data_IF_300811127529
#
_entry.id   IF_300811127529
#
_cell.length_a   1.000
_cell.length_b   1.000
_cell.length_c   1.000
_cell.angle_alpha   90.00
_cell.angle_beta   90.00
_cell.angle_gamma   90.00
#
_symmetry.space_group_name_H-M   'P 1'
#
loop_
_entity.id
_entity.type
_entity.pdbx_description
1 polymer ?
#
# COMPACT_ATOMS: atom_id res chain seq x y z
N UNK A 1 11.05 17.04 23.57
CA UNK A 1 10.11 17.15 22.72
C UNK A 1 10.21 16.42 21.37
N UNK A 2 9.09 15.35 21.28
CA UNK A 2 9.39 14.52 20.10
C UNK A 2 8.72 15.88 19.07
N UNK A 3 8.95 15.52 17.85
CA UNK A 3 8.64 16.30 16.67
C UNK A 3 8.11 15.03 15.98
N UNK A 4 6.31 15.31 15.65
CA UNK A 4 6.02 14.76 14.20
C UNK A 4 6.54 14.78 13.57
N UNK A 5 7.70 14.40 13.43
CA UNK A 5 8.15 14.11 11.68
C UNK A 5 7.68 13.69 10.37
N UNK A 6 6.58 14.63 10.12
CA UNK A 6 5.95 13.84 8.69
C UNK A 6 6.56 13.40 7.91
N UNK A 7 6.60 12.51 7.34
CA UNK A 7 7.33 12.15 5.91
C UNK A 7 6.03 12.51 4.69
N UNK A 8 6.90 12.93 4.29
CA UNK A 8 6.03 13.21 2.70
C UNK A 8 6.46 12.23 1.64
N UNK A 9 5.65 11.74 0.47
CA UNK A 9 5.82 11.09 -0.38
C UNK A 9 5.16 12.20 -1.80
N UNK A 10 6.01 12.39 -2.45
CA UNK A 10 5.55 13.11 -4.14
C UNK A 10 5.53 12.19 -5.27
N UNK A 11 4.36 12.21 -5.74
CA UNK A 11 4.65 12.18 -7.46
C UNK A 11 4.05 12.86 -8.70
N UNK A 12 4.50 12.16 -9.77
CA UNK A 12 4.17 13.20 -11.00
C UNK A 12 2.84 12.86 -11.95
N UNK A 13 1.93 13.57 -12.10
CA UNK A 13 0.72 13.73 -13.00
C UNK A 13 0.46 14.60 -13.83
N UNK A 14 0.20 14.62 -15.17
CA UNK A 14 -0.24 15.19 -15.68
C UNK A 14 -2.14 15.51 -15.87
N UNK A 15 -2.69 16.52 -16.03
CA UNK A 15 -3.87 17.01 -15.96
C UNK A 15 -4.50 17.15 -17.40
N UNK A 16 -5.23 17.31 -18.13
CA UNK A 16 -6.00 18.06 -19.11
C UNK A 16 -6.79 18.21 -19.09
N UNK A 17 -7.35 19.23 -19.87
CA UNK A 17 -8.76 19.66 -20.42
C UNK A 17 -8.70 20.60 -21.50
N UNK A 18 -9.83 20.25 -22.03
CA UNK A 18 -10.23 21.58 -23.65
C UNK A 18 -10.45 22.94 -22.89
N UNK A 19 -10.94 22.92 -21.80
CA UNK A 19 -11.29 24.25 -21.28
C UNK A 19 -10.54 25.54 -20.57
N UNK A 20 -9.80 24.95 -20.02
CA UNK A 20 -8.69 25.51 -19.18
C UNK A 20 -7.96 24.88 -18.68
N UNK A 21 -6.75 25.90 -18.34
CA UNK A 21 -5.41 25.43 -17.03
C UNK A 21 -6.24 25.13 -15.73
N UNK A 22 -6.85 25.52 -15.09
CA UNK A 22 -7.66 25.55 -13.86
C UNK A 22 -8.32 23.99 -13.58
N UNK A 23 -8.80 23.54 -15.05
CA UNK A 23 -9.42 22.83 -15.07
C UNK A 23 -9.40 21.64 -15.18
N UNK A 24 -7.55 21.29 -16.26
CA UNK A 24 -6.67 20.50 -16.50
C UNK A 24 -6.21 20.44 -14.88
N UNK A 25 -5.67 21.22 -14.02
CA UNK A 25 -5.23 21.18 -12.37
C UNK A 25 -6.04 20.17 -11.75
N UNK A 26 -7.17 21.08 -12.03
CA UNK A 26 -8.22 19.73 -10.73
C UNK A 26 -8.85 18.46 -11.59
N UNK A 27 -8.37 18.21 -12.55
CA UNK A 27 -8.39 16.43 -13.48
C UNK A 27 -7.35 16.01 -12.84
N UNK A 28 -6.30 16.32 -12.58
CA UNK A 28 -5.35 15.92 -12.24
C UNK A 28 -5.34 15.37 -10.44
N UNK A 29 -5.83 16.42 -9.88
CA UNK A 29 -5.75 16.33 -7.90
C UNK A 29 -7.52 15.18 -7.93
N UNK A 30 -8.34 15.15 -8.89
CA UNK A 30 -9.58 14.64 -8.63
C UNK A 30 -8.85 13.37 -8.91
N UNK A 31 -7.92 12.98 -9.75
CA UNK A 31 -7.73 11.93 -10.32
C UNK A 31 -6.83 11.08 -9.07
N UNK A 32 -6.04 11.37 -8.84
CA UNK A 32 -4.71 11.65 -7.65
C UNK A 32 -5.64 11.03 -6.17
N UNK A 33 -6.71 11.96 -6.00
CA UNK A 33 -7.48 12.13 -4.53
C UNK A 33 -8.44 10.36 -4.55
N UNK A 34 -8.52 9.43 -5.50
CA UNK A 34 -9.11 8.35 -5.84
C UNK A 34 -8.04 7.40 -4.99
N UNK A 35 -6.94 7.21 -5.56
CA UNK A 35 -5.94 6.40 -4.80
C UNK A 35 -5.23 6.63 -4.04
N UNK A 36 -4.68 7.83 -3.88
CA UNK A 36 -3.78 8.75 -3.08
C UNK A 36 -4.95 9.09 -1.83
N UNK A 37 -4.18 9.03 -0.45
CA UNK A 37 -5.03 9.85 0.88
C UNK A 37 -3.92 10.86 1.41
N UNK A 38 -4.65 11.92 1.90
CA UNK A 38 -3.60 12.67 2.76
C UNK A 38 -2.69 13.37 2.11
N UNK A 39 -3.38 14.24 0.55
CA UNK A 39 -3.25 14.87 -0.34
C UNK A 39 -2.37 16.16 0.74
N UNK A 40 -1.59 16.94 0.40
CA UNK A 40 -1.17 18.66 0.80
C UNK A 40 -1.14 19.42 0.13
N UNK A 41 -0.28 19.00 -0.75
CA UNK A 41 0.22 20.12 -1.59
C UNK A 41 0.12 19.67 -2.99
N UNK A 42 0.31 20.31 -4.24
CA UNK A 42 0.79 20.78 -5.31
C UNK A 42 1.18 21.82 -6.20
N UNK A 43 2.51 21.30 -7.04
CA UNK A 43 3.61 22.07 -7.59
C UNK A 43 3.59 22.02 -9.00
N UNK A 44 2.57 22.95 -9.81
CA UNK A 44 2.98 23.17 -11.05
C UNK A 44 4.41 23.30 -11.86
N UNK A 45 4.83 21.91 -12.16
CA UNK A 45 5.99 21.81 -13.11
C UNK A 45 6.39 22.19 -14.43
N UNK A 46 5.08 22.02 -15.08
CA UNK A 46 5.37 22.30 -16.26
C UNK A 46 3.57 22.82 -17.31
N UNK A 47 3.67 23.67 -18.36
CA UNK A 47 2.31 24.06 -18.88
C UNK A 47 2.33 23.74 -20.07
N UNK A 48 2.15 22.88 -21.31
CA UNK A 48 1.78 22.49 -22.08
C UNK A 48 -0.21 22.56 -22.69
N UNK A 49 0.09 22.83 -24.11
CA UNK A 49 -1.10 22.77 -24.71
C UNK A 49 -0.74 22.22 -26.57
N UNK A 50 -2.30 21.39 -26.53
CA UNK A 50 -1.68 21.20 -27.99
C UNK A 50 -3.01 21.78 -29.13
N UNK A 51 -2.23 22.46 -29.66
CA UNK A 51 -3.42 23.31 -30.85
C UNK A 51 -4.13 22.46 -31.66
N UNK A 52 -5.43 22.08 -31.95
CA UNK A 52 -6.32 21.42 -32.63
C UNK A 52 -6.70 22.64 -33.57
N UNK A 53 -6.72 22.48 -34.83
CA UNK A 53 -8.00 23.22 -35.90
C UNK A 53 -7.72 24.68 -35.83
N UNK A 54 -6.18 24.88 -35.66
CA UNK A 54 -6.28 26.39 -35.73
C UNK A 54 -5.94 27.32 -34.54
N UNK A 55 -7.46 26.97 -33.34
CA UNK A 55 -7.46 28.35 -32.51
C UNK A 55 -7.93 27.16 -31.26
N UNK A 56 -8.11 25.87 -31.29
CA UNK A 56 -8.52 25.08 -30.11
C UNK A 56 -7.28 24.55 -28.98
N UNK A 57 -7.23 24.68 -27.96
CA UNK A 57 -6.43 24.65 -27.17
C UNK A 57 -6.94 23.63 -26.30
N UNK A 58 -5.72 22.12 -26.53
CA UNK A 58 -5.75 21.11 -25.55
C UNK A 58 -4.83 21.15 -24.23
N UNK A 59 -5.32 22.23 -22.69
CA UNK A 59 -4.53 22.33 -22.24
C UNK A 59 -3.45 20.78 -21.21
N UNK A 60 -2.35 20.70 -20.90
CA UNK A 60 -1.78 19.68 -20.05
C UNK A 60 -1.07 19.99 -18.95
N UNK A 61 -1.29 20.10 -18.06
CA UNK A 61 -0.71 20.27 -17.06
C UNK A 61 0.18 19.50 -16.31
N UNK A 62 1.59 19.46 -15.89
CA UNK A 62 2.07 19.00 -15.31
C UNK A 62 2.34 19.16 -13.53
N UNK A 63 2.09 18.13 -12.74
CA UNK A 63 2.21 18.70 -11.51
C UNK A 63 3.10 17.35 -10.89
N UNK A 64 3.39 18.06 -9.32
CA UNK A 64 4.01 17.31 -8.47
C UNK A 64 2.84 17.28 -7.41
N UNK A 65 2.40 16.02 -6.70
CA UNK A 65 1.63 15.81 -6.06
C UNK A 65 2.23 15.51 -4.50
N UNK A 66 2.19 16.34 -3.40
CA UNK A 66 2.76 15.66 -2.47
C UNK A 66 1.55 15.58 -1.15
N UNK A 67 1.85 14.07 -0.56
CA UNK A 67 0.95 13.67 0.03
C UNK A 67 1.64 12.79 1.52
N UNK A 68 1.21 13.04 2.35
CA UNK A 68 1.91 12.27 3.92
C UNK A 68 1.62 10.76 3.94
N UNK A 69 3.52 10.39 4.10
CA UNK A 69 3.00 8.94 4.31
C UNK A 69 2.76 8.19 5.64
N UNK A 70 1.90 7.30 6.14
CA UNK A 70 1.79 6.80 7.49
C UNK A 70 2.80 5.94 7.28
N UNK A 71 3.73 6.10 8.63
CA UNK A 71 4.69 4.87 9.09
C UNK A 71 3.60 3.67 8.90
N UNK A 72 4.24 2.86 8.12
CA UNK A 72 3.70 1.14 8.18
C UNK A 72 4.20 0.77 9.51
N UNK A 73 3.27 0.36 9.95
CA UNK A 73 3.76 -0.45 11.45
C UNK A 73 4.26 -1.48 10.73
N UNK A 74 5.05 -1.99 10.78
CA UNK A 74 6.15 -3.01 10.60
C UNK A 74 5.49 -3.58 12.03
N UNK A 75 5.19 -5.15 12.06
CA UNK A 75 4.82 -5.72 12.86
C UNK A 75 6.04 -6.84 12.81
N UNK A 76 7.04 -6.12 12.57
CA UNK A 76 8.58 -7.00 12.71
C UNK A 76 9.43 -6.44 14.30
N UNK A 77 8.55 -6.44 15.15
CA UNK A 77 8.60 -6.38 16.87
C UNK A 77 9.45 -8.19 17.27
N UNK A 78 10.67 -7.95 17.29
CA UNK A 78 11.37 -9.10 18.20
C UNK A 78 10.74 -9.85 18.70
N UNK A 79 9.96 -11.46 18.23
CA UNK A 79 10.09 -12.76 18.79
C UNK A 79 11.03 -13.00 19.19
N UNK A 80 12.09 -12.53 20.21
CA UNK A 80 13.00 -13.05 21.03
C UNK A 80 12.46 -14.37 21.82
N UNK A 81 11.96 -15.17 21.81
CA UNK A 81 12.20 -16.21 22.71
C UNK A 81 11.57 -16.12 23.88
N UNK A 82 10.35 -15.99 24.60
CA UNK A 82 10.22 -16.39 26.33
C UNK A 82 9.53 -17.98 25.98
N UNK A 83 11.32 -18.69 25.63
CA UNK A 83 10.49 -19.98 25.95
C UNK A 83 10.97 -19.95 27.97
N UNK A 84 9.75 -19.83 28.34
CA UNK A 84 9.36 -19.98 29.75
C UNK A 84 8.58 -21.08 30.01
N UNK A 85 8.98 -22.09 29.55
CA UNK A 85 8.12 -23.80 29.51
C UNK A 85 8.98 -24.64 30.68
N UNK A 86 8.06 -24.90 31.98
CA UNK A 86 8.17 -25.57 33.02
C UNK A 86 9.07 -27.07 32.60
N UNK A 87 10.28 -27.46 32.98
CA UNK A 87 10.71 -28.93 32.29
C UNK A 87 9.66 -29.88 32.97
N UNK A 88 8.50 -30.38 32.17
CA UNK A 88 8.12 -31.57 32.23
C UNK A 88 8.96 -32.62 32.67
N UNK A 89 9.07 -33.15 33.80
CA UNK A 89 10.05 -34.27 33.82
C UNK A 89 9.80 -35.55 33.26
N UNK A 90 10.42 -36.71 32.46
CA UNK A 90 10.38 -37.71 31.39
C UNK A 90 10.62 -39.02 32.08
N UNK A 91 9.17 -39.52 31.95
CA UNK A 91 9.56 -41.17 32.85
C UNK A 91 9.64 -41.95 31.80
N UNK A 92 10.33 -42.88 31.47
CA UNK A 92 10.76 -44.20 30.38
C UNK A 92 10.08 -45.22 31.42
N UNK A 93 8.93 -45.79 30.63
CA UNK A 93 9.10 -47.72 30.57
C UNK A 93 7.23 -47.56 31.07
N UNK A 94 7.05 -47.91 29.46
CA UNK A 94 5.47 -49.14 29.57
C UNK A 94 5.26 -49.94 28.12
N UNK A 95 4.97 -51.38 28.47
CA UNK A 95 5.51 -51.79 26.88
C UNK A 95 4.82 -51.68 25.92
N UNK A 96 5.26 -51.97 24.60
CA UNK A 96 4.30 -52.09 23.21
C UNK A 96 3.46 -53.32 23.64
N UNK A 97 2.55 -53.60 23.22
CA UNK A 97 1.58 -55.04 22.66
C UNK A 97 0.94 -54.44 21.63
N UNK A 98 1.59 -54.82 20.48
CA UNK A 98 0.68 -55.23 19.15
C UNK A 98 -0.14 -55.47 19.23
N UNK A 99 -1.32 -55.03 17.94
CA UNK A 99 -2.20 -56.44 17.34
C UNK A 99 -3.28 -55.34 16.72
N UNK A 100 -3.83 -55.44 15.86
CA UNK A 100 -4.00 -56.15 14.44
C UNK A 100 -4.69 -55.60 13.48
N UNK A 101 -4.08 -55.65 12.16
CA UNK A 101 -4.70 -55.49 10.75
C UNK A 101 -6.30 -56.27 11.10
N UNK A 102 -7.51 -55.07 10.50
CA UNK A 102 -8.61 -55.87 10.09
C UNK A 102 -8.71 -54.80 8.51
N UNK A 103 -8.38 -54.98 7.12
CA UNK A 103 -9.33 -54.77 6.27
C UNK A 103 -10.43 -54.91 6.16
N UNK A 104 -11.59 -54.10 5.68
CA UNK A 104 -12.84 -53.90 4.90
C UNK A 104 -13.10 -52.53 3.97
N UNK A 105 -13.06 -52.70 3.51
CA UNK A 105 -13.53 -53.08 1.88
C UNK A 105 -15.20 -52.53 1.64
N UNK A 106 -15.51 -52.11 1.16
CA UNK A 106 -16.83 -51.15 0.16
C UNK A 106 -17.35 -50.15 0.93
N UNK A 107 -18.30 -49.62 0.64
CA UNK A 107 -18.51 -49.44 -1.18
C UNK A 107 -19.08 -48.14 -1.17
N UNK A 108 -19.14 -47.67 -2.61
CA UNK A 108 -20.22 -46.51 -3.63
C UNK A 108 -21.06 -45.81 -2.21
#
# INVERSE_FOLDING_TARGET
MITDDHVYKTVELTGTSRSTFEAAVQSAIRTASKTLRHLRWFEVVEVRGEIEQGSDIHWQVMLKVGFTVEPSEDPTGDRRRQTSGKKGVWQPGGPSVTKRRTRHHQRL
#
